data_IF_789110057586
#
_entry.id   IF_789110057586
#
_cell.length_a   1.000
_cell.length_b   1.000
_cell.length_c   1.000
_cell.angle_alpha   90.00
_cell.angle_beta   90.00
_cell.angle_gamma   90.00
#
_symmetry.space_group_name_H-M   'P 1'
#
loop_
_entity.id
_entity.type
_entity.pdbx_description
1 polymer ?
#
# COMPACT_ATOMS: atom_id res chain seq x y z
N UNK A 1 -30.46 -5.04 56.73
CA UNK A 1 -30.01 -6.22 55.65
C UNK A 1 -30.83 -7.00 54.70
N UNK A 2 -30.30 -6.62 53.41
CA UNK A 2 -28.61 -6.97 53.38
C UNK A 2 -28.64 -6.65 51.41
N UNK A 3 -27.41 -6.03 51.09
CA UNK A 3 -27.39 -5.51 49.72
C UNK A 3 -26.36 -6.88 49.40
N UNK A 4 -26.91 -7.45 48.07
CA UNK A 4 -26.51 -8.61 47.25
C UNK A 4 -25.04 -7.94 46.50
N UNK A 5 -24.17 -8.40 47.06
CA UNK A 5 -22.84 -8.04 46.02
C UNK A 5 -22.47 -9.39 45.78
N UNK A 6 -22.90 -9.68 44.44
CA UNK A 6 -22.25 -10.54 43.55
C UNK A 6 -21.08 -10.35 42.51
N UNK A 7 -19.85 -9.75 43.09
CA UNK A 7 -18.48 -9.58 42.45
C UNK A 7 -18.35 -11.48 42.31
N UNK A 8 -17.80 -11.16 40.81
CA UNK A 8 -17.88 -12.28 40.10
C UNK A 8 -16.28 -12.63 40.42
N UNK A 9 -15.79 -13.72 40.50
CA UNK A 9 -14.65 -14.49 40.68
C UNK A 9 -13.77 -14.26 39.41
N UNK A 10 -12.80 -13.19 39.41
CA UNK A 10 -11.83 -13.60 37.81
C UNK A 10 -10.82 -14.18 38.68
N UNK A 11 -10.52 -15.37 37.61
CA UNK A 11 -9.15 -15.80 37.69
C UNK A 11 -8.50 -15.88 36.39
N UNK A 12 -7.72 -14.51 36.83
CA UNK A 12 -6.76 -14.06 35.83
C UNK A 12 -5.43 -14.78 35.89
N UNK A 13 -5.33 -16.27 35.38
CA UNK A 13 -4.31 -16.92 35.43
C UNK A 13 -3.34 -16.15 34.14
N UNK A 14 -2.72 -15.33 34.02
CA UNK A 14 -1.50 -14.86 33.13
C UNK A 14 -0.25 -15.73 32.85
N UNK A 15 -0.46 -17.10 32.66
CA UNK A 15 0.89 -17.91 32.58
C UNK A 15 1.60 -17.55 31.04
N UNK A 16 2.03 -15.89 31.33
CA UNK A 16 3.25 -16.02 30.24
C UNK A 16 4.50 -17.08 30.19
N UNK A 17 4.12 -18.12 29.69
CA UNK A 17 5.46 -19.49 29.55
C UNK A 17 6.01 -18.44 28.07
N UNK A 18 6.75 -17.33 28.58
CA UNK A 18 7.99 -17.35 27.40
C UNK A 18 8.96 -18.74 27.40
N UNK A 19 9.45 -19.53 26.59
CA UNK A 19 9.84 -20.27 25.99
C UNK A 19 10.62 -19.73 25.32
N UNK A 20 11.73 -19.30 26.01
CA UNK A 20 12.57 -18.65 24.97
C UNK A 20 12.84 -19.67 24.07
N UNK A 21 13.27 -19.43 22.59
CA UNK A 21 13.72 -20.63 21.56
C UNK A 21 14.98 -21.34 22.05
N UNK A 22 15.47 -22.18 22.91
CA UNK A 22 16.43 -22.98 23.07
C UNK A 22 17.43 -22.86 21.63
N UNK A 23 18.41 -22.02 21.47
CA UNK A 23 19.47 -22.33 20.75
C UNK A 23 19.70 -24.41 20.25
N UNK A 24 19.00 -24.44 19.03
CA UNK A 24 19.28 -25.64 18.53
C UNK A 24 19.71 -25.12 17.08
N UNK A 25 20.85 -25.12 16.91
CA UNK A 25 21.72 -25.19 15.77
C UNK A 25 21.09 -25.67 14.19
N UNK A 26 21.32 -23.96 13.65
CA UNK A 26 20.86 -23.92 12.20
C UNK A 26 22.40 -24.71 11.53
N UNK A 27 21.96 -26.07 11.22
CA UNK A 27 22.48 -26.92 10.56
C UNK A 27 21.48 -26.54 9.25
N UNK A 28 21.59 -26.09 8.43
CA UNK A 28 21.02 -26.02 6.92
C UNK A 28 21.06 -27.18 6.62
N UNK A 29 20.35 -27.95 6.69
CA UNK A 29 19.74 -29.63 6.36
C UNK A 29 19.83 -29.79 4.66
N UNK A 30 21.04 -30.04 4.41
CA UNK A 30 20.59 -31.04 3.19
C UNK A 30 19.67 -31.93 3.17
N UNK A 31 18.94 -32.06 1.87
CA UNK A 31 18.05 -32.93 2.55
C UNK A 31 18.81 -34.65 2.29
N UNK A 32 18.74 -35.02 3.68
CA UNK A 32 19.27 -36.55 4.11
C UNK A 32 18.55 -37.68 3.00
N UNK A 33 17.33 -37.50 2.43
CA UNK A 33 16.92 -38.32 1.81
C UNK A 33 16.18 -37.92 0.60
N UNK A 34 15.93 -39.02 -0.22
CA UNK A 34 14.67 -37.88 -1.40
C UNK A 34 13.31 -37.72 -0.55
N UNK A 35 12.73 -38.20 0.13
CA UNK A 35 11.48 -37.81 0.82
C UNK A 35 11.67 -35.94 1.33
N UNK A 36 12.79 -35.81 2.17
CA UNK A 36 13.12 -34.42 2.39
C UNK A 36 12.70 -33.81 0.81
N UNK A 37 13.57 -33.91 0.34
CA UNK A 37 13.69 -33.03 -1.19
C UNK A 37 12.42 -33.49 -2.24
N UNK A 38 11.51 -34.26 -2.26
CA UNK A 38 10.25 -33.88 -2.82
C UNK A 38 9.32 -33.00 -1.86
N UNK A 39 9.40 -32.89 -0.78
CA UNK A 39 9.12 -32.08 0.58
C UNK A 39 9.51 -30.59 -0.02
N UNK A 40 10.73 -30.58 0.05
CA UNK A 40 11.46 -28.95 -0.41
C UNK A 40 10.91 -28.63 -1.59
N UNK A 41 10.70 -29.55 -3.31
CA UNK A 41 9.96 -29.12 -4.23
C UNK A 41 8.40 -28.58 -3.68
N UNK A 42 8.13 -29.17 -3.12
CA UNK A 42 6.22 -29.16 -2.78
C UNK A 42 6.72 -27.57 -2.23
N UNK A 43 7.27 -27.28 -0.92
CA UNK A 43 7.67 -25.88 -0.36
C UNK A 43 7.64 -24.59 -1.36
N UNK A 44 8.77 -25.09 -1.90
CA UNK A 44 9.32 -24.11 -3.19
C UNK A 44 8.26 -23.79 -4.02
N UNK A 45 7.28 -24.98 -4.88
CA UNK A 45 6.32 -24.23 -5.46
C UNK A 45 5.06 -23.49 -5.04
N UNK A 46 4.83 -24.12 -3.44
CA UNK A 46 4.04 -22.99 -2.81
C UNK A 46 4.43 -21.39 -2.49
N UNK A 47 5.73 -21.63 -2.29
CA UNK A 47 6.44 -19.87 -2.25
C UNK A 47 6.32 -19.39 -3.40
N UNK A 48 6.46 -20.03 -4.63
CA UNK A 48 5.86 -19.33 -5.96
C UNK A 48 4.52 -18.92 -6.10
N UNK A 49 4.22 -19.35 -5.81
CA UNK A 49 2.41 -19.05 -5.98
C UNK A 49 1.89 -17.96 -5.21
N UNK A 50 2.56 -18.18 -3.43
CA UNK A 50 2.40 -16.86 -2.60
C UNK A 50 3.55 -16.22 -3.31
N UNK A 51 4.61 -15.59 -3.73
CA UNK A 51 5.38 -14.62 -4.04
C UNK A 51 4.36 -13.91 -5.72
N UNK A 52 3.38 -14.95 -6.55
CA UNK A 52 2.86 -14.36 -7.79
C UNK A 52 1.81 -13.86 -6.77
N UNK A 53 0.93 -14.30 -6.05
CA UNK A 53 -0.21 -13.64 -5.34
C UNK A 53 0.10 -12.17 -4.94
N UNK A 54 1.44 -12.46 -4.34
CA UNK A 54 1.54 -10.63 -3.74
C UNK A 54 2.13 -10.06 -5.04
N UNK A 55 2.47 -10.46 -6.29
CA UNK A 55 2.68 -10.00 -7.07
C UNK A 55 2.04 -8.68 -7.42
N UNK A 56 0.96 -9.93 -7.87
CA UNK A 56 -0.86 -9.42 -8.70
C UNK A 56 -1.07 -8.30 -7.06
N UNK A 57 -1.15 -8.73 -6.23
CA UNK A 57 -1.28 -7.41 -5.25
C UNK A 57 -1.07 -5.91 -4.85
N UNK A 58 0.49 -6.04 -5.23
CA UNK A 58 1.40 -4.77 -5.31
C UNK A 58 0.73 -4.46 -6.68
N UNK A 59 0.96 -4.76 -7.92
CA UNK A 59 0.56 -4.19 -8.85
C UNK A 59 -1.15 -3.59 -9.08
N UNK A 60 -1.96 -4.52 -8.74
CA UNK A 60 -3.35 -3.63 -8.21
C UNK A 60 -2.83 -2.22 -7.63
N UNK A 61 -2.03 -2.12 -6.19
CA UNK A 61 -2.30 -1.52 -5.14
C UNK A 61 -1.68 -0.08 -6.12
N UNK A 62 -0.27 -0.38 -6.58
CA UNK A 62 0.09 0.67 -7.80
C UNK A 62 -1.13 1.58 -8.73
N UNK A 63 -1.52 0.44 -9.60
CA UNK A 63 -2.48 0.83 -10.31
C UNK A 63 -3.40 1.78 -9.73
N UNK A 64 -4.03 1.66 -8.53
CA UNK A 64 -4.77 2.13 -7.78
C UNK A 64 -4.48 3.66 -7.24
N UNK A 65 -2.69 3.41 -7.23
CA UNK A 65 -2.32 5.05 -6.71
C UNK A 65 -2.05 5.77 -7.66
N UNK A 66 -1.88 5.35 -8.51
CA UNK A 66 -1.76 6.08 -10.32
C UNK A 66 -2.68 6.57 -10.97
N UNK A 67 -4.21 5.59 -10.71
CA UNK A 67 -5.67 6.39 -10.75
C UNK A 67 -6.05 7.53 -9.83
N UNK A 68 -5.61 7.42 -8.65
CA UNK A 68 -6.24 8.64 -7.44
C UNK A 68 -5.30 9.72 -7.95
N UNK A 69 -3.58 9.52 -8.08
CA UNK A 69 -2.84 10.67 -8.57
C UNK A 69 -3.51 11.37 -9.95
N UNK A 70 -3.79 10.70 -11.01
CA UNK A 70 -3.98 11.29 -12.29
C UNK A 70 -5.69 12.00 -12.10
N UNK A 71 -6.48 11.40 -11.08
CA UNK A 71 -7.84 11.76 -10.97
C UNK A 71 -7.64 12.99 -10.11
N UNK A 72 -6.50 13.42 -8.80
CA UNK A 72 -6.20 14.89 -8.85
C UNK A 72 -5.88 15.71 -9.59
N UNK A 73 -4.54 15.30 -10.56
CA UNK A 73 -4.48 16.41 -11.78
C UNK A 73 -5.36 16.95 -12.90
N UNK A 74 -6.35 16.16 -12.87
CA UNK A 74 -7.70 16.64 -13.97
C UNK A 74 -8.58 17.09 -13.00
N UNK A 75 -8.82 17.06 -11.50
CA UNK A 75 -9.30 18.03 -10.95
C UNK A 75 -8.81 19.22 -10.97
N UNK A 76 -7.69 19.79 -10.63
CA UNK A 76 -6.75 20.95 -10.78
C UNK A 76 -6.72 21.36 -12.10
N UNK A 77 -6.71 20.60 -13.20
CA UNK A 77 -6.67 20.84 -14.77
C UNK A 77 -8.15 21.66 -15.11
N UNK A 78 -9.18 21.16 -14.12
CA UNK A 78 -10.71 21.01 -14.47
C UNK A 78 -11.01 22.85 -14.23
N UNK A 79 -10.47 23.17 -12.83
CA UNK A 79 -10.97 24.44 -12.25
C UNK A 79 -10.46 25.51 -13.31
N UNK A 80 -8.92 25.03 -13.98
CA UNK A 80 -8.43 26.02 -15.10
C UNK A 80 -9.11 26.70 -16.45
N UNK A 81 -10.10 26.03 -16.60
CA UNK A 81 -11.07 26.49 -18.24
C UNK A 81 -12.06 27.37 -17.96
N UNK A 82 -12.05 28.39 -16.35
CA UNK A 82 -13.08 29.19 -17.48
C UNK A 82 -12.33 30.19 -17.52
N UNK A 83 -12.26 30.96 -18.70
CA UNK A 83 -11.30 31.43 -19.48
C UNK A 83 -11.54 33.04 -18.93
N UNK A 84 -10.37 33.25 -18.73
CA UNK A 84 -9.90 34.55 -18.89
C UNK A 84 -9.78 34.59 -20.48
N UNK A 85 -10.60 35.73 -20.72
CA UNK A 85 -11.06 36.56 -22.56
C UNK A 85 -10.98 37.43 -22.40
N UNK A 86 -10.47 38.42 -21.12
CA UNK A 86 -10.68 39.40 -21.05
C UNK A 86 -9.11 40.33 -20.94
N UNK A 87 -8.50 40.49 -21.96
CA UNK A 87 -6.95 40.87 -22.09
C UNK A 87 -5.82 41.01 -23.69
N UNK A 88 -6.30 40.96 -24.40
CA UNK A 88 -5.66 41.70 -25.56
C UNK A 88 -6.06 43.19 -25.72
N UNK A 89 -4.26 43.80 -24.89
CA UNK A 89 -4.21 45.04 -24.21
C UNK A 89 -4.11 45.33 -26.47
N UNK A 90 -4.19 46.77 -26.30
CA UNK A 90 -4.52 47.30 -27.63
C UNK A 90 -3.19 48.17 -27.22
N UNK A 91 -2.13 47.92 -28.47
CA UNK A 91 -1.09 48.56 -28.98
C UNK A 91 -1.50 48.51 -30.19
N UNK A 92 -1.06 49.41 -31.29
CA UNK A 92 -1.22 49.49 -32.69
C UNK A 92 -1.64 50.29 -33.31
N UNK A 93 -1.58 51.77 -32.76
CA UNK A 93 -2.55 53.04 -33.25
C UNK A 93 -1.49 53.63 -34.63
N UNK A 94 -1.80 52.95 -35.68
CA UNK A 94 -1.13 53.68 -36.65
C UNK A 94 -1.39 55.21 -37.27
N UNK A 95 0.23 55.95 -37.41
CA UNK A 95 -0.19 57.17 -36.94
C UNK A 95 0.09 57.05 -38.55
N UNK A 96 -0.64 57.45 -39.41
CA UNK A 96 -0.32 58.19 -40.95
C UNK A 96 -0.25 59.31 -40.67
N UNK A 97 0.90 59.83 -41.16
CA UNK A 97 1.05 61.76 -41.11
C UNK A 97 1.07 61.65 -42.09
N UNK A 98 -0.25 62.34 -42.51
CA UNK A 98 -0.31 62.79 -44.04
C UNK A 98 -0.58 64.21 -43.80
N UNK A 99 0.19 64.99 -45.17
CA UNK A 99 0.18 66.65 -45.01
C UNK A 99 1.89 66.82 -44.85
N UNK A 100 2.55 67.93 -45.52
CA UNK A 100 2.14 68.42 -46.91
C UNK A 100 3.38 68.67 -48.06
#
# INVERSE_FOLDING_TARGET
MQCGTGLKKASIHNTSKMTSPDSKDEKQALPSNPQDLATAYREITKGEQTATQLEANLSNLESKLDAMLAAFEQQEGSDSKIGDKTGSNGDGSSNTSKGA
#
